data_IF_792127460510
#
_entry.id   IF_792127460510
#
_cell.length_a   1.000
_cell.length_b   1.000
_cell.length_c   1.000
_cell.angle_alpha   90.00
_cell.angle_beta   90.00
_cell.angle_gamma   90.00
#
_symmetry.space_group_name_H-M   'P 1'
#
loop_
_entity.id
_entity.type
_entity.pdbx_description
1 polymer ?
#
# COMPACT_ATOMS: atom_id res chain seq x y z
N UNK A 1 47.45 -11.50 -22.16
CA UNK A 1 46.52 -12.51 -20.75
C UNK A 1 46.00 -11.63 -19.96
N UNK A 2 44.82 -10.74 -20.88
CA UNK A 2 44.57 -9.90 -20.81
C UNK A 2 42.55 -9.58 -20.75
N UNK A 3 42.08 -10.39 -21.76
CA UNK A 3 40.71 -11.12 -21.88
C UNK A 3 39.70 -11.68 -20.65
N UNK A 4 41.16 -12.27 -19.68
CA UNK A 4 40.73 -12.76 -18.66
C UNK A 4 39.93 -11.94 -17.50
N UNK A 5 41.03 -10.44 -17.55
CA UNK A 5 40.80 -9.80 -16.45
C UNK A 5 39.34 -9.06 -16.07
N UNK A 6 38.92 -8.69 -17.65
CA UNK A 6 37.61 -8.01 -17.85
C UNK A 6 36.29 -8.76 -17.91
N UNK A 7 36.42 -9.97 -17.96
CA UNK A 7 35.21 -10.67 -17.68
C UNK A 7 34.99 -11.25 -16.14
N UNK A 8 36.27 -10.90 -15.04
CA UNK A 8 35.99 -10.74 -13.69
C UNK A 8 35.21 -9.85 -13.19
N UNK A 9 35.74 -9.16 -13.66
CA UNK A 9 35.31 -7.63 -13.08
C UNK A 9 33.30 -6.90 -13.47
N UNK A 10 33.34 -7.54 -14.65
CA UNK A 10 31.72 -7.72 -15.23
C UNK A 10 30.89 -8.10 -14.58
N UNK A 11 31.52 -9.56 -13.98
CA UNK A 11 30.74 -9.92 -13.27
C UNK A 11 30.03 -9.44 -11.61
N UNK A 12 31.05 -8.61 -11.39
CA UNK A 12 31.03 -8.31 -9.77
C UNK A 12 30.32 -7.03 -9.77
N UNK A 13 29.75 -6.56 -10.73
CA UNK A 13 28.29 -5.52 -10.68
C UNK A 13 27.05 -6.63 -10.73
N UNK A 14 26.57 -7.51 -10.87
CA UNK A 14 25.13 -8.28 -10.68
C UNK A 14 24.81 -8.70 -9.14
N UNK A 15 26.08 -8.64 -8.73
CA UNK A 15 25.72 -8.84 -6.82
C UNK A 15 25.25 -7.59 -6.07
N UNK A 16 23.76 -7.12 -6.83
CA UNK A 16 23.13 -6.24 -6.07
C UNK A 16 22.84 -6.91 -4.85
N UNK A 17 22.97 -6.58 -3.68
CA UNK A 17 22.50 -6.98 -2.35
C UNK A 17 20.80 -7.10 -2.27
N UNK A 18 20.21 -7.62 -2.26
CA UNK A 18 18.80 -7.08 -2.01
C UNK A 18 18.57 -7.70 -0.58
N UNK A 19 18.87 -6.11 0.07
CA UNK A 19 18.65 -5.98 1.66
C UNK A 19 17.68 -5.98 1.45
N UNK A 20 17.00 -7.51 2.10
CA UNK A 20 15.76 -7.54 2.81
C UNK A 20 15.54 -6.56 4.04
N UNK A 21 15.05 -5.44 3.60
CA UNK A 21 15.00 -4.75 4.88
C UNK A 21 13.61 -5.26 6.03
N UNK A 22 14.51 -5.52 7.01
CA UNK A 22 13.21 -5.86 8.13
C UNK A 22 12.49 -4.86 8.31
N UNK A 23 11.23 -5.39 8.42
CA UNK A 23 9.95 -4.25 8.46
C UNK A 23 9.82 -4.32 9.63
N UNK A 24 9.73 -3.03 10.26
CA UNK A 24 9.27 -2.73 11.70
C UNK A 24 8.22 -3.26 12.11
N UNK A 25 7.75 -3.69 13.25
CA UNK A 25 6.56 -4.80 13.91
C UNK A 25 5.43 -3.96 13.69
N UNK A 26 5.05 -2.89 13.51
CA UNK A 26 3.96 -1.86 14.01
C UNK A 26 3.95 -1.35 12.21
N UNK A 27 4.54 -1.89 11.27
CA UNK A 27 3.58 -1.78 9.81
C UNK A 27 2.65 -2.39 9.19
N UNK A 28 2.04 -2.38 8.50
CA UNK A 28 1.04 -3.06 8.47
C UNK A 28 1.68 -4.15 7.14
N UNK A 29 1.54 -5.63 6.85
CA UNK A 29 1.22 -6.09 5.99
C UNK A 29 0.37 -5.66 4.70
N UNK A 30 1.21 -5.78 3.41
CA UNK A 30 0.87 -5.05 2.30
C UNK A 30 -0.51 -5.10 1.66
N UNK A 31 -1.00 -6.42 2.11
CA UNK A 31 -2.14 -7.14 1.78
C UNK A 31 -3.31 -6.43 2.36
N UNK A 32 -2.93 -6.11 4.02
CA UNK A 32 -3.98 -5.27 4.70
C UNK A 32 -3.70 -3.68 4.76
N UNK A 33 -2.44 -3.46 4.33
CA UNK A 33 -2.66 -1.77 3.97
C UNK A 33 -3.50 -1.53 2.36
N UNK A 34 -3.66 -2.75 1.42
CA UNK A 34 -4.70 -2.54 0.65
C UNK A 34 -5.84 -2.50 0.73
N UNK A 35 -6.36 -3.43 1.18
CA UNK A 35 -8.04 -3.78 2.25
C UNK A 35 -8.08 -2.66 2.53
N UNK A 36 -7.11 -2.08 3.90
CA UNK A 36 -7.83 -0.99 4.52
C UNK A 36 -8.10 0.38 3.57
N UNK A 37 -7.16 0.87 2.78
CA UNK A 37 -7.66 1.73 1.49
C UNK A 37 -8.62 1.80 0.71
N UNK A 38 -8.53 0.32 0.36
CA UNK A 38 -10.14 0.22 -0.37
C UNK A 38 -11.46 0.22 0.44
N UNK A 39 -11.36 -0.19 1.64
CA UNK A 39 -12.39 0.17 2.12
C UNK A 39 -12.62 1.63 2.76
N UNK A 40 -11.93 2.39 2.91
CA UNK A 40 -11.67 3.92 3.42
C UNK A 40 -12.42 4.45 2.22
N UNK A 41 -11.50 4.38 0.92
CA UNK A 41 -12.00 5.19 -0.29
C UNK A 41 -13.71 4.45 -0.44
N UNK A 42 -13.75 3.14 -0.44
CA UNK A 42 -15.57 2.72 -0.74
C UNK A 42 -16.13 3.64 0.27
N UNK A 43 -15.95 3.51 1.11
CA UNK A 43 -16.70 4.22 2.15
C UNK A 43 -16.73 5.40 2.05
N UNK A 44 -15.76 6.41 1.71
CA UNK A 44 -15.94 7.90 1.37
C UNK A 44 -16.62 8.04 0.35
N UNK A 45 -16.99 7.04 -0.52
CA UNK A 45 -17.43 7.05 -1.74
C UNK A 45 -18.83 7.22 -1.86
N UNK A 46 -19.68 6.14 -1.19
CA UNK A 46 -20.77 5.63 -0.62
C UNK A 46 -21.27 6.65 0.11
N UNK A 47 -20.48 7.59 1.32
CA UNK A 47 -21.20 8.85 1.48
C UNK A 47 -20.98 10.21 0.93
N UNK A 48 -20.32 10.10 -0.09
CA UNK A 48 -20.70 10.89 -1.06
C UNK A 48 -21.76 11.35 -1.66
N UNK A 49 -21.91 10.36 -2.39
CA UNK A 49 -23.61 10.15 -2.89
C UNK A 49 -24.56 9.77 -2.17
N UNK A 50 -24.33 9.72 -0.51
CA UNK A 50 -25.74 9.61 0.37
C UNK A 50 -25.60 11.27 0.78
N UNK A 51 -25.07 11.81 1.18
CA UNK A 51 -24.51 13.23 1.94
C UNK A 51 -23.98 14.70 1.16
N UNK A 52 -25.21 14.74 0.04
CA UNK A 52 -24.18 15.63 -0.62
C UNK A 52 -23.75 17.07 0.19
N UNK A 53 -24.48 17.08 1.03
CA UNK A 53 -24.03 18.35 2.27
C UNK A 53 -23.64 18.11 3.28
N UNK A 54 -23.11 16.41 3.78
CA UNK A 54 -22.58 16.46 4.96
C UNK A 54 -21.34 16.77 5.23
N UNK A 55 -20.65 17.10 5.52
CA UNK A 55 -18.77 16.84 6.23
C UNK A 55 -18.36 15.07 6.32
N UNK A 56 -17.66 14.48 5.49
CA UNK A 56 -17.53 13.16 5.94
C UNK A 56 -16.34 13.23 7.38
N UNK A 57 -16.91 12.46 8.18
CA UNK A 57 -16.29 12.27 9.25
C UNK A 57 -15.56 11.22 9.12
N UNK A 58 -13.89 11.79 8.90
CA UNK A 58 -13.18 10.90 8.35
C UNK A 58 -12.65 9.69 9.66
N UNK A 59 -12.55 10.24 10.46
CA UNK A 59 -11.94 10.18 11.88
C UNK A 59 -13.31 9.00 12.69
N UNK A 60 -14.23 8.89 12.60
CA UNK A 60 -15.49 8.10 13.45
C UNK A 60 -15.39 6.91 11.92
N UNK A 61 -15.47 6.83 10.87
CA UNK A 61 -15.51 5.89 9.87
C UNK A 61 -14.23 5.23 9.86
N UNK A 62 -12.95 5.70 9.87
CA UNK A 62 -11.77 4.90 9.60
C UNK A 62 -11.98 4.35 11.20
N UNK A 63 -12.20 4.73 12.29
CA UNK A 63 -12.49 3.86 13.23
C UNK A 63 -13.26 2.58 13.14
N UNK A 64 -14.38 2.54 12.72
CA UNK A 64 -15.03 1.43 12.64
C UNK A 64 -14.23 0.37 11.80
N UNK A 65 -13.29 1.23 10.20
CA UNK A 65 -12.72 -0.01 9.55
C UNK A 65 -11.32 -0.45 10.28
N UNK A 66 -11.01 0.32 11.08
CA UNK A 66 -9.13 0.26 11.71
C UNK A 66 -10.11 -1.35 12.97
N UNK A 67 -11.19 -1.27 13.52
CA UNK A 67 -11.38 -2.13 14.06
C UNK A 67 -11.68 -3.27 13.68
N UNK A 68 -12.73 -3.70 12.64
CA UNK A 68 -12.53 -4.84 11.58
C UNK A 68 -11.24 -5.42 11.49
N UNK A 69 -10.81 -4.28 10.82
CA UNK A 69 -9.00 -4.65 10.50
C UNK A 69 -8.10 -5.03 12.26
N UNK A 70 -8.33 -5.39 12.64
CA UNK A 70 -7.98 -5.16 14.13
C UNK A 70 -6.60 -4.72 14.19
N UNK A 71 -6.57 -3.05 13.42
CA UNK A 71 -5.44 -2.02 13.97
C UNK A 71 -5.97 -1.05 13.89
N UNK A 72 -4.84 -0.29 14.22
CA UNK A 72 -5.11 1.24 14.55
C UNK A 72 -4.81 2.42 13.94
N UNK A 73 -5.36 3.59 14.26
CA UNK A 73 -5.16 5.10 13.13
C UNK A 73 -3.58 4.96 13.24
N UNK A 74 -3.12 4.71 14.77
CA UNK A 74 -1.25 4.98 14.22
C UNK A 74 -0.87 3.70 13.86
N UNK A 75 -0.93 2.93 13.87
CA UNK A 75 -0.19 1.80 12.85
C UNK A 75 -0.47 1.87 11.21
N UNK A 76 -1.94 2.50 10.72
CA UNK A 76 -1.96 2.70 9.73
C UNK A 76 -0.75 4.09 8.96
N UNK A 77 -0.88 5.20 9.97
CA UNK A 77 -0.03 6.32 10.06
C UNK A 77 1.22 6.07 9.79
N UNK A 78 1.64 5.47 10.54
CA UNK A 78 2.95 4.65 10.40
C UNK A 78 3.41 3.59 9.00
N UNK A 79 2.18 2.91 9.00
CA UNK A 79 2.47 2.15 7.74
C UNK A 79 2.28 3.07 6.31
N UNK A 80 1.27 4.21 6.59
CA UNK A 80 1.65 4.84 5.34
C UNK A 80 3.09 5.83 4.76
N UNK A 81 3.33 5.57 6.58
CA UNK A 81 4.86 6.74 6.24
C UNK A 81 5.78 5.73 5.97
N UNK A 82 5.81 4.54 6.15
CA UNK A 82 6.99 3.37 5.93
C UNK A 82 6.61 3.24 4.27
N UNK A 83 5.36 2.92 4.07
CA UNK A 83 5.29 2.72 2.56
C UNK A 83 5.81 4.27 1.61
N UNK A 84 5.20 5.34 1.65
CA UNK A 84 5.46 6.43 1.31
C UNK A 84 6.89 6.91 0.80
N UNK A 85 7.34 6.24 2.01
CA UNK A 85 9.46 6.20 1.75
C UNK A 85 9.87 5.34 0.72
N UNK A 86 8.83 4.24 0.47
CA UNK A 86 9.62 3.45 -0.59
C UNK A 86 8.34 3.62 -1.61
N UNK A 87 9.10 4.24 -2.96
CA UNK A 87 8.20 4.14 -4.09
C UNK A 87 7.82 3.01 -4.85
N UNK A 88 8.59 2.17 -5.53
CA UNK A 88 7.97 0.97 -6.17
C UNK A 88 6.95 -0.08 -4.59
N UNK A 89 7.13 0.15 -3.53
CA UNK A 89 6.26 -0.46 -2.80
C UNK A 89 4.99 0.11 -2.63
N UNK A 90 5.13 1.64 -2.68
CA UNK A 90 3.54 2.27 -2.84
C UNK A 90 2.91 2.13 -4.17
N UNK A 91 3.75 2.18 -5.06
CA UNK A 91 3.39 1.90 -6.83
C UNK A 91 2.15 0.47 -6.87
N UNK A 92 3.09 -0.30 -6.08
CA UNK A 92 2.65 -1.35 -6.34
C UNK A 92 1.02 -1.96 -5.30
N UNK A 93 1.38 -1.33 -4.34
CA UNK A 93 0.02 -1.07 -3.31
C UNK A 93 -1.48 -0.34 -4.25
N UNK A 94 -0.54 0.92 -4.86
CA UNK A 94 -1.79 1.63 -5.38
C UNK A 94 -2.31 1.03 -6.73
N UNK A 95 -1.46 -0.09 -7.50
CA UNK A 95 -1.92 -0.33 -8.30
C UNK A 95 -2.71 -1.63 -8.44
N UNK A 96 -2.66 -2.20 -7.34
CA UNK A 96 -3.49 -3.13 -6.64
C UNK A 96 -4.63 -2.87 -6.57
N UNK A 97 -4.65 -1.66 -5.40
CA UNK A 97 -5.85 -0.87 -5.41
C UNK A 97 -7.15 -0.46 -6.71
N UNK A 98 -6.32 0.24 -7.34
CA UNK A 98 -7.15 0.26 -8.55
C UNK A 98 -7.23 -1.26 -9.35
N UNK A 99 -6.45 -1.85 -9.25
CA UNK A 99 -7.51 -3.47 -10.32
C UNK A 99 -8.67 -3.31 -9.58
N UNK A 100 -8.83 -3.62 -7.95
CA UNK A 100 -9.88 -3.93 -7.53
C UNK A 100 -10.66 -2.60 -7.27
N UNK A 101 -10.57 -1.75 -7.80
CA UNK A 101 -11.97 -1.07 -8.52
C UNK A 101 -12.00 -1.21 -9.46
N UNK A 102 -10.95 -1.39 -10.35
CA UNK A 102 -12.00 -1.57 -11.96
C UNK A 102 -12.45 -3.09 -11.92
N UNK A 103 -12.16 -3.90 -11.25
CA UNK A 103 -12.92 -4.97 -10.88
C UNK A 103 -14.59 -5.09 -10.60
N UNK A 104 -14.47 -4.40 -9.50
CA UNK A 104 -15.73 -3.96 -8.90
C UNK A 104 -16.54 -3.31 -9.49
N UNK A 105 -16.47 -2.35 -10.33
CA UNK A 105 -16.91 -1.21 -11.48
C UNK A 105 -17.75 -2.71 -12.62
N UNK A 106 -17.06 -3.32 -12.84
CA UNK A 106 -17.47 -4.74 -14.02
C UNK A 106 -18.34 -5.60 -13.20
N UNK A 107 -18.26 -5.99 -11.74
CA UNK A 107 -19.34 -6.62 -11.43
C UNK A 107 -20.80 -5.60 -10.76
N UNK A 108 -20.49 -4.17 -10.73
CA UNK A 108 -21.75 -3.52 -10.74
C UNK A 108 -22.29 -3.03 -12.16
N UNK A 109 -22.09 -3.32 -13.19
CA UNK A 109 -23.03 -2.87 -14.81
C UNK A 109 -23.79 -4.56 -14.78
#
# INVERSE_FOLDING_TARGET
>A
MSCKVVIVVLVMFFLGCKHEELKPSNVLPKQEMIQLIVEIELSQAAFKIKSQDKKFDLDKVSNSIFEKHKTTSQNFDESLKYYTSRPSQMEEIYNEVISIFSQKQVEGS
#
